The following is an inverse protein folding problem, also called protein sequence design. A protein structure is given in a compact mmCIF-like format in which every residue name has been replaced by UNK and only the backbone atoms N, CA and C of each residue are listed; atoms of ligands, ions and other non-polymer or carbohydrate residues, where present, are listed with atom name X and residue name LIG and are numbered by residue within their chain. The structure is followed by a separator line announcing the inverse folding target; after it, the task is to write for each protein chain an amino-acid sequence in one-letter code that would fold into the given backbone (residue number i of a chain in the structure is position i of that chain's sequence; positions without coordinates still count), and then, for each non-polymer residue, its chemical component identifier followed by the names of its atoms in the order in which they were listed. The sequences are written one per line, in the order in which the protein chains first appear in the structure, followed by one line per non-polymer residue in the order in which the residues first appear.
data_IF_528437395434
#
_entry.id   IF_528437395434
#
_cell.length_a   1.000
_cell.length_b   1.000
_cell.length_c   1.000
_cell.angle_alpha   90.00
_cell.angle_beta   90.00
_cell.angle_gamma   90.00
#
_symmetry.space_group_name_H-M   'P 1'
#
loop_
_entity.id
_entity.type
_entity.pdbx_description
1 polymer ?
#
# COMPACT_ATOMS: atom_id res chain seq x y z
N UNK A 1 -19.32 -12.36 -14.30
CA UNK A 1 -18.14 -12.17 -14.19
C UNK A 1 -17.32 -10.67 -15.48
N UNK A 2 -17.55 -9.29 -14.63
CA UNK A 2 -17.40 -7.93 -15.63
C UNK A 2 -15.71 -8.15 -14.67
N UNK A 3 -14.90 -6.71 -15.46
CA UNK A 3 -13.80 -6.59 -14.81
C UNK A 3 -13.55 -5.92 -13.48
N UNK A 4 -15.26 -5.30 -13.07
CA UNK A 4 -15.38 -4.95 -11.31
C UNK A 4 -15.14 -5.90 -10.74
N UNK A 5 -15.86 -6.76 -10.64
CA UNK A 5 -16.35 -8.15 -10.10
C UNK A 5 -14.52 -9.29 -9.91
N UNK A 6 -14.18 -8.82 -11.44
CA UNK A 6 -12.79 -9.65 -11.42
C UNK A 6 -11.74 -8.81 -9.96
N UNK A 7 -11.61 -7.36 -10.24
CA UNK A 7 -10.78 -6.53 -9.69
C UNK A 7 -11.40 -6.60 -7.97
N UNK A 8 -12.59 -7.07 -7.69
CA UNK A 8 -12.87 -7.16 -6.67
C UNK A 8 -12.11 -8.28 -5.83
N UNK A 9 -12.26 -9.54 -6.40
CA UNK A 9 -11.93 -10.88 -6.43
C UNK A 9 -10.31 -10.70 -5.76
N UNK A 10 -9.53 -9.58 -6.63
CA UNK A 10 -8.71 -9.80 -6.64
C UNK A 10 -7.74 -8.60 -4.95
N UNK A 11 -8.73 -7.76 -4.84
CA UNK A 11 -8.33 -6.81 -3.70
C UNK A 11 -8.36 -8.06 -2.73
N UNK A 12 -9.94 -8.70 -2.24
CA UNK A 12 -10.52 -9.81 -1.65
C UNK A 12 -9.24 -10.97 -1.68
N UNK A 13 -8.71 -11.42 -2.56
CA UNK A 13 -7.04 -12.12 -2.36
C UNK A 13 -5.98 -11.57 -1.33
N UNK A 14 -6.15 -10.31 -2.24
CA UNK A 14 -4.58 -9.60 -1.26
C UNK A 14 -5.17 -9.76 0.21
N UNK A 15 -6.02 -9.14 0.52
CA UNK A 15 -6.50 -9.53 2.19
C UNK A 15 -6.51 -10.32 2.80
N UNK A 16 -6.73 -11.44 2.72
CA UNK A 16 -6.97 -12.61 2.72
C UNK A 16 -5.56 -13.20 3.17
N UNK A 17 -4.62 -13.00 1.88
CA UNK A 17 -3.49 -13.03 1.84
C UNK A 17 -2.62 -12.48 3.07
N UNK A 18 -2.85 -10.85 3.45
CA UNK A 18 -1.82 -10.21 4.11
C UNK A 18 -2.36 -11.63 5.42
N UNK A 19 -3.70 -11.55 6.11
CA UNK A 19 -3.76 -12.37 7.33
C UNK A 19 -3.12 -13.41 7.26
N UNK A 20 -3.19 -14.16 6.24
CA UNK A 20 -2.44 -15.43 6.21
C UNK A 20 -1.31 -15.27 6.61
N UNK A 21 -0.40 -14.58 5.97
CA UNK A 21 1.06 -14.62 6.00
C UNK A 21 0.90 -13.68 7.49
N UNK A 22 0.32 -12.72 7.87
CA UNK A 22 1.07 -11.99 8.89
C UNK A 22 -0.13 -11.83 10.38
N UNK A 23 -1.03 -12.79 10.46
CA UNK A 23 -1.82 -13.28 11.86
C UNK A 23 -1.00 -13.48 13.03
N UNK A 24 0.11 -14.35 12.98
CA UNK A 24 0.63 -14.81 14.03
C UNK A 24 1.99 -14.04 14.44
N UNK A 25 2.38 -13.20 13.67
CA UNK A 25 3.73 -12.44 13.56
C UNK A 25 3.38 -12.08 14.85
N UNK A 26 4.64 -12.34 15.85
CA UNK A 26 5.30 -11.30 17.30
C UNK A 26 5.65 -10.27 17.22
N UNK A 27 5.02 -8.71 17.96
CA UNK A 27 5.49 -8.15 18.20
C UNK A 27 7.09 -8.11 18.06
N UNK A 28 7.86 -8.61 18.45
CA UNK A 28 9.61 -9.19 18.05
C UNK A 28 9.88 -8.92 16.40
N UNK A 29 8.82 -9.63 15.95
CA UNK A 29 9.34 -10.36 14.42
C UNK A 29 9.28 -8.87 13.83
N UNK A 30 7.76 -8.23 14.07
CA UNK A 30 7.89 -7.02 13.15
C UNK A 30 8.76 -5.94 13.07
N UNK A 31 9.67 -6.01 14.27
CA UNK A 31 11.08 -5.23 14.27
C UNK A 31 12.66 -5.97 13.99
N UNK A 32 12.24 -6.97 13.78
CA UNK A 32 13.54 -7.90 13.07
C UNK A 32 13.60 -7.70 12.00
N UNK A 33 15.14 -8.04 11.93
CA UNK A 33 16.06 -7.83 10.69
C UNK A 33 16.31 -8.94 10.13
N UNK A 34 16.32 -9.60 9.79
CA UNK A 34 16.83 -11.35 9.17
C UNK A 34 18.01 -10.78 7.99
N UNK A 35 17.79 -9.68 7.26
CA UNK A 35 18.96 -9.35 6.46
C UNK A 35 19.22 -7.58 6.30
N UNK A 36 20.12 -7.66 6.12
CA UNK A 36 20.79 -6.60 6.10
C UNK A 36 20.16 -5.49 4.94
N UNK A 37 19.98 -4.64 4.99
CA UNK A 37 20.07 -3.71 4.01
C UNK A 37 18.24 -3.96 3.75
N UNK A 38 17.14 -5.17 4.25
CA UNK A 38 16.27 -4.98 3.38
C UNK A 38 15.09 -4.91 4.73
N UNK A 39 14.27 -4.06 4.38
CA UNK A 39 12.78 -3.50 5.10
C UNK A 39 12.48 -4.79 6.13
N UNK A 40 11.90 -4.41 7.43
CA UNK A 40 11.26 -5.26 8.39
C UNK A 40 9.81 -5.34 8.34
N UNK A 41 9.72 -6.61 8.66
CA UNK A 41 8.29 -6.83 8.29
C UNK A 41 7.23 -6.07 8.60
N UNK A 42 7.36 -5.39 9.95
CA UNK A 42 6.19 -4.42 10.64
C UNK A 42 6.57 -2.55 9.26
N UNK A 43 7.16 -2.98 8.83
CA UNK A 43 6.81 -1.54 7.64
C UNK A 43 6.59 -2.29 6.22
N UNK A 44 7.18 -3.15 6.10
CA UNK A 44 6.05 -3.90 4.89
C UNK A 44 4.90 -4.11 5.21
N UNK A 45 4.34 -4.52 6.08
CA UNK A 45 2.91 -4.80 6.26
C UNK A 45 2.14 -3.34 6.28
N UNK A 46 2.55 -2.41 7.01
CA UNK A 46 2.46 -1.21 7.21
C UNK A 46 2.37 -0.36 5.31
N UNK A 47 3.30 -0.54 4.99
CA UNK A 47 3.43 -0.28 3.53
C UNK A 47 2.36 -0.42 2.36
N UNK A 48 2.09 -1.61 2.61
CA UNK A 48 1.06 -2.32 1.75
C UNK A 48 -0.22 -1.45 2.15
N UNK A 49 -0.88 -1.58 3.24
CA UNK A 49 -2.04 -1.21 3.58
C UNK A 49 -1.73 0.46 3.44
N UNK A 50 -0.80 1.17 3.66
CA UNK A 50 -0.67 2.85 3.00
C UNK A 50 -1.06 2.96 1.71
N UNK A 51 -0.12 2.23 0.75
CA UNK A 51 -0.14 2.21 -0.69
C UNK A 51 -1.07 2.06 -0.98
N UNK A 52 -1.71 0.74 -0.88
CA UNK A 52 -3.64 0.64 -1.37
C UNK A 52 -4.32 1.67 -0.94
N UNK A 53 -4.21 2.56 0.26
CA UNK A 53 -5.22 3.42 0.62
C UNK A 53 -4.87 4.67 -0.45
N UNK A 54 -3.54 4.96 -0.38
CA UNK A 54 -3.34 5.93 -1.42
C UNK A 54 -3.52 5.76 -2.81
N UNK A 55 -3.58 4.74 -3.47
CA UNK A 55 -3.85 4.64 -4.76
C UNK A 55 -5.11 4.69 -4.99
N UNK A 56 -6.20 4.25 -4.09
CA UNK A 56 -7.52 4.12 -4.00
C UNK A 56 -8.04 5.51 -3.69
N UNK A 57 -7.71 6.15 -2.20
CA UNK A 57 -8.68 7.50 -1.91
C UNK A 57 -7.84 8.64 -2.70
N UNK A 58 -6.45 8.91 -2.81
CA UNK A 58 -5.72 9.91 -3.36
C UNK A 58 -5.34 10.09 -4.72
N UNK A 59 -4.99 8.44 -5.29
CA UNK A 59 -4.45 9.09 -6.57
C UNK A 59 -5.94 8.60 -7.90
N UNK A 60 -7.02 7.51 -7.31
CA UNK A 60 -7.76 7.77 -8.19
C UNK A 60 -8.71 8.53 -7.99
N UNK A 61 -9.23 8.88 -6.69
CA UNK A 61 -10.34 9.46 -6.16
C UNK A 61 -10.48 11.23 -5.93
N UNK A 62 -8.92 11.01 -5.80
CA UNK A 62 -9.40 12.92 -5.17
C UNK A 62 -10.02 12.73 -3.85
N UNK A 63 -9.53 11.79 -2.78
CA UNK A 63 -10.37 11.61 -1.40
C UNK A 63 -9.50 11.59 -0.84
N UNK A 64 -9.85 12.42 0.92
CA UNK A 64 -8.86 11.76 1.76
C UNK A 64 -9.24 10.38 1.98
N UNK A 65 -7.25 9.61 2.40
CA UNK A 65 -7.83 8.47 3.05
C UNK A 65 -8.14 7.49 4.28
N UNK A 66 -8.28 6.42 4.11
CA UNK A 66 -8.85 6.31 5.43
C UNK A 66 -8.13 6.43 6.37
N UNK A 67 -6.66 6.15 6.65
CA UNK A 67 -6.19 6.42 7.43
C UNK A 67 -6.32 8.22 8.83
N UNK A 68 -7.15 8.96 7.64
CA UNK A 68 -7.48 10.37 8.15
C UNK A 68 -8.48 10.28 8.88
N UNK A 69 -9.72 9.23 9.09
CA UNK A 69 -10.82 8.90 9.56
C UNK A 69 -10.38 8.52 10.91
N UNK A 70 -11.60 8.35 11.41
CA UNK A 70 -11.73 7.71 12.97
C UNK A 70 -11.58 6.15 12.59
N UNK A 71 -11.33 5.54 13.47
CA UNK A 71 -10.32 5.90 14.59
C UNK A 71 -8.76 6.16 13.90
N UNK A 72 -8.69 5.38 13.09
CA UNK A 72 -6.86 5.15 12.34
C UNK A 72 -6.50 6.39 12.56
N UNK A 73 -6.64 7.90 12.31
CA UNK A 73 -6.17 9.13 12.25
C UNK A 73 -5.41 9.47 14.03
N UNK A 74 -5.44 8.53 14.81
CA UNK A 74 -5.00 8.76 16.33
C UNK A 74 -4.40 7.38 16.61
N UNK A 75 -4.52 6.65 15.83
CA UNK A 75 -3.83 4.99 16.28
C UNK A 75 -2.51 5.01 15.58
N UNK A 76 -1.33 3.80 16.16
CA UNK A 76 0.07 3.55 15.51
C UNK A 76 0.06 3.94 13.99
N UNK A 77 -0.82 3.38 13.04
CA UNK A 77 -0.67 3.81 11.68
C UNK A 77 -0.56 4.79 11.11
N UNK A 78 -0.87 5.80 11.82
CA UNK A 78 -1.16 7.25 11.21
C UNK A 78 0.76 7.85 11.09
N UNK A 79 1.38 7.32 10.59
CA UNK A 79 2.58 8.27 9.91
C UNK A 79 2.03 8.73 8.84
N UNK A 80 3.09 9.59 8.06
CA UNK A 80 2.71 10.51 7.63
C UNK A 80 3.09 10.28 5.94
N UNK A 81 2.57 9.99 5.14
CA UNK A 81 3.03 9.28 3.46
C UNK A 81 2.24 7.74 3.32
N UNK A 82 3.31 7.15 2.62
CA UNK A 82 2.93 5.97 2.24
C UNK A 82 4.50 4.77 2.61
N UNK A 83 5.31 5.68 2.84
CA UNK A 83 7.01 4.75 2.98
C UNK A 83 7.84 4.86 1.62
N UNK A 84 7.11 5.68 0.84
CA UNK A 84 7.63 5.78 -0.53
C UNK A 84 8.82 6.84 -0.65
N UNK A 85 9.76 7.13 -1.06
CA UNK A 85 10.98 8.20 -0.36
C UNK A 85 11.34 7.93 1.37
N UNK A 86 10.76 6.67 1.51
CA UNK A 86 11.74 6.61 2.92
C UNK A 86 13.13 5.80 3.27
N UNK A 87 14.07 6.99 4.24
CA UNK A 87 15.37 5.95 3.79
C UNK A 87 15.17 4.77 5.17
N UNK A 88 16.11 3.78 5.26
CA UNK A 88 16.16 2.87 6.56
C UNK A 88 15.73 3.40 7.91
N UNK A 89 15.86 4.56 8.57
CA UNK A 89 16.09 5.10 9.79
C UNK A 89 14.22 5.17 9.85
N UNK A 90 13.88 5.85 8.74
CA UNK A 90 12.11 6.33 9.12
C UNK A 90 11.23 4.64 8.84
N UNK A 91 11.65 4.09 7.89
CA UNK A 91 11.18 2.65 7.55
C UNK A 91 11.20 1.82 9.02
N UNK A 92 12.45 2.38 9.98
CA UNK A 92 12.48 1.40 11.46
C UNK A 92 11.59 1.88 12.21
N UNK A 93 11.37 3.43 11.81
CA UNK A 93 11.03 4.43 13.00
C UNK A 93 9.10 3.96 12.83
N UNK A 94 9.00 3.73 11.49
CA UNK A 94 7.31 3.31 11.38
C UNK A 94 7.24 1.38 12.01
N UNK A 95 8.00 0.65 11.75
CA UNK A 95 7.83 -0.61 12.83
C UNK A 95 7.84 -0.38 14.29
N UNK A 96 9.10 0.48 14.57
CA UNK A 96 8.49 0.68 16.24
C UNK A 96 7.75 1.08 16.76
N UNK A 97 6.80 1.76 15.56
CA UNK A 97 5.22 2.19 15.57
C UNK A 97 3.95 1.39 15.89
N UNK A 98 4.29 0.32 14.72
CA UNK A 98 2.94 0.02 14.43
C UNK A 98 2.93 -0.78 15.34
N UNK A 99 1.58 -1.58 15.67
CA UNK A 99 1.08 -2.67 16.33
C UNK A 99 0.16 -3.38 15.47
N UNK A 100 0.23 -4.61 15.35
CA UNK A 100 -0.10 -5.68 14.50
C UNK A 100 -1.74 -5.60 14.31
N UNK A 101 -2.19 -5.79 15.27
CA UNK A 101 -3.71 -5.43 15.68
C UNK A 101 -4.37 -4.46 15.01
N UNK A 102 -3.50 -3.58 15.15
CA UNK A 102 -4.44 -2.00 14.75
C UNK A 102 -3.96 -2.03 12.80
N UNK A 103 -2.54 -2.54 12.85
CA UNK A 103 -2.15 -2.22 11.40
C UNK A 103 -3.41 -3.30 10.42
N UNK A 104 -3.63 -4.67 10.96
CA UNK A 104 -4.22 -5.41 9.69
C UNK A 104 -6.05 -4.78 9.99
N UNK A 105 -6.39 -4.29 10.83
CA UNK A 105 -7.57 -3.48 11.24
C UNK A 105 -7.80 -2.81 10.63
N UNK A 106 -6.74 -2.16 10.18
CA UNK A 106 -6.97 -0.99 9.21
C UNK A 106 -6.08 -1.24 7.73
N UNK A 107 -5.94 -2.41 7.42
CA UNK A 107 -6.07 -3.05 6.15
C UNK A 107 -7.15 -3.45 6.10
N UNK A 108 -8.07 -3.81 6.79
CA UNK A 108 -9.15 -4.38 6.65
C UNK A 108 -10.33 -3.40 6.28
N UNK A 109 -10.12 -2.15 6.78
CA UNK A 109 -10.92 -0.86 6.59
C UNK A 109 -11.03 -0.53 5.27
N UNK A 110 -9.48 -0.09 5.13
CA UNK A 110 -8.96 0.31 3.25
C UNK A 110 -9.34 -0.16 2.66
N UNK A 111 -9.69 -2.08 2.71
CA UNK A 111 -9.73 -2.96 1.50
C UNK A 111 -11.49 -3.17 1.61
N UNK A 112 -12.12 -2.79 2.49
CA UNK A 112 -13.80 -2.82 2.83
C UNK A 112 -14.31 -1.33 1.81
N UNK A 113 -13.76 -0.05 2.19
CA UNK A 113 -14.25 1.33 1.03
C UNK A 113 -13.63 1.27 0.08
N UNK A 114 -12.43 0.27 -0.42
CA UNK A 114 -11.71 0.07 -1.88
C UNK A 114 -12.81 -0.47 -2.60
N UNK A 115 -13.52 -1.64 -1.46
CA UNK A 115 -14.01 -2.92 -2.54
C UNK A 115 -15.47 -2.11 -2.49
N UNK A 116 -16.45 -1.00 -1.34
CA UNK A 116 -17.71 -0.87 -1.20
C UNK A 116 -17.51 0.38 -2.41
N UNK A 117 -16.60 0.88 -2.38
CA UNK A 117 -16.55 2.00 -3.64
C UNK A 117 -16.64 1.12 -4.97
N UNK A 118 -15.77 0.56 -5.25
CA UNK A 118 -15.32 -0.05 -6.62
C UNK A 118 -17.05 -0.81 -6.99
N UNK A 119 -17.38 -1.40 -6.37
CA UNK A 119 -19.24 -2.13 -6.39
C UNK A 119 -20.69 -0.90 -6.85
N UNK A 120 -19.89 0.10 -6.78
CA UNK A 120 -20.78 1.03 -7.31
C UNK A 120 -20.32 1.74 -8.53
N UNK A 121 -19.23 1.62 -9.31
CA UNK A 121 -18.39 1.83 -10.27
C UNK A 121 -19.61 0.89 -11.62
N UNK A 122 -19.19 1.53 -12.88
CA UNK A 122 -19.08 1.03 -14.10
C UNK A 122 -18.08 0.67 -14.58
N UNK A 123 -17.36 -0.25 -15.81
CA UNK A 123 -16.12 -0.67 -16.38
C UNK A 123 -15.69 0.65 -16.52
N UNK A 124 -16.68 1.49 -17.29
CA UNK A 124 -15.86 2.87 -17.95
C UNK A 124 -15.10 3.39 -17.06
N UNK A 125 -15.06 3.19 -16.15
CA UNK A 125 -14.17 3.89 -15.05
C UNK A 125 -12.92 3.41 -15.45
N UNK A 126 -12.77 2.13 -15.60
CA UNK A 126 -11.24 1.89 -15.61
C UNK A 126 -10.39 2.13 -16.57
N UNK A 127 -11.07 3.03 -18.03
CA UNK A 127 -10.39 3.84 -19.17
C UNK A 127 -9.93 4.58 -18.38
N UNK A 128 -10.54 5.62 -17.27
CA UNK A 128 -10.24 7.00 -16.82
C UNK A 128 -8.87 7.43 -16.22
N UNK A 129 -8.10 8.53 -16.79
CA UNK A 129 -6.65 9.05 -16.75
C UNK A 129 -7.04 9.71 -15.26
N UNK A 130 -6.64 9.53 -14.41
CA UNK A 130 -6.34 10.41 -13.35
C UNK A 130 -5.48 11.26 -13.18
N UNK A 131 -5.80 12.49 -12.71
CA UNK A 131 -4.43 14.08 -12.37
C UNK A 131 -4.23 13.49 -11.11
N UNK A 132 -2.95 12.90 -11.20
CA UNK A 132 -2.58 12.03 -9.91
C UNK A 132 -1.46 12.93 -9.20
N UNK A 133 -0.87 13.43 -10.04
CA UNK A 133 -0.07 14.95 -9.63
C UNK A 133 -0.37 15.88 -8.99
N UNK A 134 -2.07 16.28 -9.38
CA UNK A 134 -2.75 17.34 -9.21
C UNK A 134 -3.47 16.83 -7.49
N UNK A 135 -3.58 15.60 -7.60
CA UNK A 135 -4.10 15.34 -6.63
C UNK A 135 -3.15 15.12 -5.43
N UNK A 136 -1.93 14.63 -5.42
CA UNK A 136 -0.57 14.33 -4.78
C UNK A 136 -0.46 16.07 -3.86
N UNK A 137 -0.32 16.97 -4.99
CA UNK A 137 0.00 18.34 -4.73
C UNK A 137 -0.86 19.54 -3.45
N UNK A 138 -2.00 18.52 -3.06
CA UNK A 138 -2.92 18.76 -1.86
C UNK A 138 -2.45 18.55 -0.72
N UNK A 139 -1.57 17.49 -1.09
CA UNK A 139 -1.55 16.67 0.43
C UNK A 139 0.40 16.73 0.80
N UNK A 140 0.79 17.63 1.73
CA UNK A 140 1.61 17.81 2.25
C UNK A 140 3.38 16.82 2.00
N UNK A 141 2.67 15.57 2.48
CA UNK A 141 3.46 14.07 3.00
C UNK A 141 3.59 13.87 1.45
N UNK A 142 3.09 14.17 0.24
CA UNK A 142 3.64 13.81 -0.76
C UNK A 142 4.51 14.73 -1.97
N UNK A 143 4.65 15.62 -1.12
CA UNK A 143 5.70 16.80 -1.58
C UNK A 143 7.61 16.53 -1.46
N UNK A 144 7.74 15.70 -0.17
CA UNK A 144 8.57 15.44 -0.24
C UNK A 144 9.47 15.26 -0.80
N UNK A 145 11.15 15.37 -1.22
CA UNK A 145 11.86 15.17 -1.74
C UNK A 145 12.21 13.73 -2.25
N UNK A 146 11.72 12.71 -1.28
CA UNK A 146 12.33 11.80 -1.32
C UNK A 146 10.86 10.73 -2.33
N UNK A 147 9.62 11.69 -1.92
CA UNK A 147 8.60 10.86 -2.69
C UNK A 147 8.67 11.39 -3.89
N UNK A 148 8.80 12.79 -4.05
CA UNK A 148 8.58 13.05 -5.52
C UNK A 148 10.38 12.33 -6.23
N UNK A 149 11.37 11.72 -6.09
CA UNK A 149 12.26 11.48 -6.20
C UNK A 149 12.33 10.01 -7.16
N UNK A 150 11.32 9.30 -5.77
CA UNK A 150 10.85 8.05 -6.53
C UNK A 150 9.75 7.46 -7.26
N UNK A 151 8.88 8.59 -7.34
CA UNK A 151 7.75 8.92 -8.06
C UNK A 151 7.88 9.13 -9.48
N UNK A 152 8.78 9.67 -9.66
CA UNK A 152 9.19 10.75 -10.67
C UNK A 152 10.25 9.83 -11.56
N UNK A 153 10.64 8.58 -11.04
CA UNK A 153 11.82 7.28 -11.44
C UNK A 153 10.95 6.10 -11.66
N UNK A 154 9.71 5.44 -11.30
CA UNK A 154 9.11 4.42 -11.64
C UNK A 154 8.69 4.24 -12.90
N UNK A 155 8.24 2.89 -13.32
CA UNK A 155 7.99 2.18 -14.49
C UNK A 155 6.89 2.90 -15.02
N UNK A 156 5.88 3.60 -14.63
CA UNK A 156 4.56 4.54 -14.52
C UNK A 156 5.15 5.74 -15.33
N UNK A 157 6.23 6.26 -15.81
CA UNK A 157 7.02 7.10 -15.85
C UNK A 157 7.55 7.01 -17.38
N UNK A 158 7.45 5.23 -17.55
CA UNK A 158 7.77 4.84 -18.96
C UNK A 158 7.17 5.08 -20.07
N UNK A 159 7.68 5.49 -21.44
CA UNK A 159 6.58 5.95 -22.33
C UNK A 159 5.66 4.66 -23.23
N UNK A 160 6.33 3.40 -22.58
CA UNK A 160 5.50 1.99 -23.18
C UNK A 160 4.49 2.04 -22.39
N UNK A 161 4.34 2.72 -21.28
CA UNK A 161 2.93 2.29 -20.28
C UNK A 161 2.00 3.79 -20.46
N UNK A 162 2.70 4.73 -20.45
CA UNK A 162 2.45 6.11 -20.36
C UNK A 162 1.65 5.86 -21.90
N UNK A 163 0.39 5.96 -22.57
CA UNK A 163 -0.86 7.07 -22.89
C UNK A 163 -0.70 8.56 -23.03
N UNK A 164 0.29 9.14 -23.61
CA UNK A 164 -0.28 10.80 -22.81
C UNK A 164 -1.38 11.16 -22.62
N UNK A 165 -0.81 11.35 -21.06
CA UNK A 165 -1.37 11.84 -20.53
C UNK A 165 -1.46 11.06 -18.51
N UNK A 166 -1.21 10.48 -18.87
CA UNK A 166 -1.21 9.67 -17.40
C UNK A 166 -1.22 7.83 -17.77
N UNK A 167 -1.87 6.96 -16.14
CA UNK A 167 -2.18 6.14 -16.05
C UNK A 167 -3.20 5.91 -15.52
N UNK A 168 -4.49 4.87 -16.93
CA UNK A 168 -5.72 4.98 -16.48
C UNK A 168 -5.92 4.27 -15.31
N UNK A 169 -7.21 4.30 -14.99
CA UNK A 169 -7.48 3.59 -13.46
C UNK A 169 -7.00 2.48 -13.10
N UNK A 170 -7.30 1.44 -14.26
CA UNK A 170 -7.09 -0.03 -13.78
C UNK A 170 -5.53 -0.34 -13.69
N UNK A 171 -4.54 0.61 -13.95
CA UNK A 171 -3.06 0.02 -13.56
C UNK A 171 -3.18 0.60 -12.42
N UNK A 172 -3.77 1.51 -11.99
CA UNK A 172 -3.13 1.87 -10.30
C UNK A 172 -4.04 0.55 -9.35
N UNK A 173 -5.09 -0.01 -10.30
CA UNK A 173 -5.97 -0.81 -9.39
C UNK A 173 -5.19 -2.63 -9.87
N UNK A 174 -4.61 -2.73 -10.92
CA UNK A 174 -3.93 -4.11 -11.09
C UNK A 174 -2.50 -4.17 -10.33
N UNK A 175 -1.94 -3.26 -10.82
CA UNK A 175 -0.13 -2.87 -10.21
C UNK A 175 -0.07 -1.98 -8.69
N UNK A 176 -0.55 -1.55 -8.16
CA UNK A 176 -0.52 -0.93 -7.12
C UNK A 176 -1.09 -1.59 -5.90
N UNK A 177 -2.65 -1.78 -6.05
CA UNK A 177 -3.03 -2.26 -5.22
C UNK A 177 -3.62 -3.97 -5.33
N UNK A 178 -2.68 -4.22 -6.29
CA UNK A 178 -2.58 -5.65 -6.21
C UNK A 178 -1.44 -6.50 -6.87
N UNK A 179 -0.40 -6.32 -7.65
CA UNK A 179 0.46 -6.97 -7.63
C UNK A 179 1.82 -6.56 -7.01
N UNK A 180 1.79 -5.65 -6.94
CA UNK A 180 2.99 -4.57 -5.38
C UNK A 180 2.31 -5.60 -4.51
N UNK A 181 1.22 -5.43 -3.77
CA UNK A 181 1.19 -6.30 -2.75
C UNK A 181 1.24 -7.51 -2.63
N UNK A 182 1.06 -8.27 -3.51
CA UNK A 182 1.66 -9.71 -3.44
C UNK A 182 3.00 -10.03 -3.73
N UNK A 183 3.87 -9.09 -4.43
CA UNK A 183 5.18 -9.17 -4.07
C UNK A 183 6.03 -8.52 -2.94
N UNK A 184 5.10 -7.77 -2.18
CA UNK A 184 5.37 -7.65 -0.75
C UNK A 184 4.78 -8.62 0.27
N UNK A 185 4.10 -9.25 0.15
CA UNK A 185 3.33 -10.51 0.58
C UNK A 185 5.04 -11.65 0.71
N UNK A 186 5.09 -11.44 -0.49
CA UNK A 186 6.24 -12.67 -0.93
C UNK A 186 7.61 -12.32 0.09
N UNK A 187 7.68 -11.48 -0.11
CA UNK A 187 8.93 -10.47 1.24
C UNK A 187 8.52 -10.61 2.26
N UNK A 188 7.38 -10.55 3.33
CA UNK A 188 6.82 -11.24 4.69
C UNK A 188 7.15 -12.56 4.60
N UNK A 189 6.54 -13.29 3.90
CA UNK A 189 6.61 -14.67 3.66
C UNK A 189 8.17 -15.08 4.29
N UNK A 190 9.12 -14.90 3.22
CA UNK A 190 10.75 -15.07 3.33
C UNK A 190 11.37 -14.59 4.30
N UNK A 191 10.82 -13.06 4.95
CA UNK A 191 11.22 -12.33 6.02
C UNK A 191 11.01 -13.58 7.07
N UNK A 192 10.06 -13.47 7.57
CA UNK A 192 9.56 -14.30 8.61
C UNK A 192 10.02 -15.53 8.52
N UNK A 193 10.29 -16.73 7.53
CA UNK A 193 10.69 -17.77 7.41
C UNK A 193 11.93 -17.78 8.08
N UNK A 194 13.05 -16.70 7.55
CA UNK A 194 14.57 -16.44 7.80
C UNK A 194 14.89 -15.90 9.54
N UNK A 195 13.44 -15.46 9.83
CA UNK A 195 13.08 -15.16 11.06
C UNK A 195 13.34 -16.21 12.12
N UNK A 196 12.17 -17.22 11.96
CA UNK A 196 11.87 -18.37 12.65
C UNK A 196 12.88 -19.31 12.74
N UNK A 197 13.68 -19.44 11.68
CA UNK A 197 14.78 -20.56 11.44
C UNK A 197 15.72 -20.10 11.86
N UNK A 198 16.49 -18.61 12.29
CA UNK A 198 17.57 -18.07 12.89
C UNK A 198 18.65 -18.33 12.01
N UNK A 199 18.06 -18.10 10.62
CA UNK A 199 19.10 -17.72 9.58
C UNK A 199 19.37 -16.13 9.48
N UNK A 200 20.57 -16.02 9.93
CA UNK A 200 20.93 -14.33 10.19
C UNK A 200 21.91 -13.93 9.08
#
# INVERSE_FOLDING_TARGET
MNAIEMLTQLLDTVNLRLHHSADDLLPSELTARAVTGVNTIGFIVWHMARSQDWAVNTAIRDLPEVVTREPWRYSSVAVAGIGTGFDSSEADEVARRVDLPDLLAYADAVHADSVEWLRTQSESLLDEIPDVAAHDARHAEYQTAGFRAEMDSGPEHDDAVGRKGGLPVWVFLTSVAVTHQHRHLGEVDLIKDAIRRGVS
#
